data_IF_903911468116
#
_entry.id   IF_903911468116
#
_cell.length_a   1.000
_cell.length_b   1.000
_cell.length_c   1.000
_cell.angle_alpha   90.00
_cell.angle_beta   90.00
_cell.angle_gamma   90.00
#
_symmetry.space_group_name_H-M   'P 1'
#
loop_
_entity.id
_entity.type
_entity.pdbx_description
1 polymer ?
#
# COMPACT_ATOMS: atom_id res chain seq x y z
N UNK A 1 40.21 0.05 5.36
CA UNK A 1 39.93 0.87 4.15
C UNK A 1 38.97 -0.01 3.36
N UNK A 2 38.07 0.55 2.76
CA UNK A 2 37.35 -0.32 1.51
C UNK A 2 36.80 -2.15 2.16
N UNK A 3 36.00 -2.10 2.64
CA UNK A 3 34.92 -3.30 2.53
C UNK A 3 34.07 -3.40 0.93
N UNK A 4 34.87 -4.51 0.61
CA UNK A 4 34.96 -5.15 -0.78
C UNK A 4 32.95 -5.57 -0.52
N UNK A 5 31.99 -4.86 -0.73
CA UNK A 5 31.06 -5.16 -0.67
C UNK A 5 30.76 -5.83 -2.23
N UNK A 6 29.94 -7.16 -1.76
CA UNK A 6 29.84 -7.82 -3.45
C UNK A 6 28.62 -7.05 -4.57
N UNK A 7 29.15 -7.20 -5.59
CA UNK A 7 28.12 -6.39 -6.70
C UNK A 7 26.79 -6.79 -6.84
N UNK A 8 26.56 -8.30 -6.49
CA UNK A 8 25.40 -8.84 -6.28
C UNK A 8 24.44 -8.59 -5.07
N UNK A 9 25.06 -7.94 -4.13
CA UNK A 9 24.21 -7.08 -3.00
C UNK A 9 23.68 -5.84 -3.17
N UNK A 10 24.08 -4.84 -3.77
CA UNK A 10 24.51 -3.86 -4.16
C UNK A 10 22.97 -3.73 -5.39
N UNK A 11 23.31 -4.43 -6.31
CA UNK A 11 21.89 -4.67 -7.62
C UNK A 11 21.08 -5.11 -6.51
N UNK A 12 20.56 -5.99 -5.56
CA UNK A 12 19.65 -6.65 -4.39
C UNK A 12 19.01 -5.24 -3.98
N UNK A 13 19.76 -4.36 -3.31
CA UNK A 13 19.50 -3.01 -2.40
C UNK A 13 18.98 -2.64 -3.58
N UNK A 14 19.62 -2.19 -4.68
CA UNK A 14 19.04 -1.09 -5.66
C UNK A 14 17.51 -1.37 -6.06
N UNK A 15 17.42 -2.74 -6.66
CA UNK A 15 16.23 -2.99 -6.87
C UNK A 15 15.72 -3.16 -5.67
N UNK A 16 15.24 -3.29 -4.57
CA UNK A 16 14.40 -3.24 -3.53
C UNK A 16 14.13 -1.76 -3.21
N UNK A 17 14.92 -0.86 -3.74
CA UNK A 17 14.31 0.73 -3.08
C UNK A 17 13.61 1.09 -4.32
N UNK A 18 13.73 1.04 -5.86
CA UNK A 18 12.75 1.00 -6.73
C UNK A 18 12.10 0.71 -6.42
N UNK A 19 11.62 -0.62 -6.18
CA UNK A 19 10.20 -1.30 -5.59
C UNK A 19 9.38 -0.83 -4.42
N UNK A 20 9.95 0.14 -3.50
CA UNK A 20 9.37 0.68 -2.51
C UNK A 20 9.25 1.97 -2.79
N UNK A 21 10.47 2.98 -3.82
CA UNK A 21 9.96 4.10 -4.32
C UNK A 21 8.60 4.24 -5.01
N UNK A 22 8.22 3.12 -5.98
CA UNK A 22 6.98 2.24 -7.29
C UNK A 22 5.45 2.10 -6.30
N UNK A 23 6.45 1.48 -5.19
CA UNK A 23 5.09 1.12 -4.19
C UNK A 23 4.62 2.44 -3.20
N UNK A 24 5.29 3.50 -3.01
CA UNK A 24 5.27 4.62 -2.20
C UNK A 24 4.10 5.47 -3.07
N UNK A 25 4.32 5.45 -4.38
CA UNK A 25 3.74 6.53 -5.51
C UNK A 25 2.45 5.61 -6.18
N UNK A 26 2.55 4.49 -6.29
CA UNK A 26 0.92 3.74 -6.53
C UNK A 26 0.15 3.73 -5.15
N UNK A 27 0.84 3.67 -4.05
CA UNK A 27 0.12 3.78 -2.88
C UNK A 27 -0.60 5.50 -2.78
N UNK A 28 0.12 6.72 -2.99
CA UNK A 28 -0.58 8.00 -2.94
C UNK A 28 -1.42 8.08 -4.09
N UNK A 29 -1.15 7.64 -5.25
CA UNK A 29 -2.45 7.26 -6.67
C UNK A 29 -3.24 6.58 -5.89
N UNK A 30 -3.73 5.35 -5.36
CA UNK A 30 -4.62 4.86 -4.89
C UNK A 30 -5.52 5.48 -3.58
N UNK A 31 -4.59 6.13 -2.65
CA UNK A 31 -5.03 7.32 -1.92
C UNK A 31 -6.38 7.70 -1.98
N UNK A 32 -5.32 9.43 -3.38
CA UNK A 32 -6.27 9.88 -4.01
C UNK A 32 -7.19 9.18 -4.70
N UNK A 33 -7.55 8.57 -5.20
CA UNK A 33 -8.32 7.64 -5.97
C UNK A 33 -9.67 7.54 -5.27
N UNK A 34 -9.19 6.49 -3.73
CA UNK A 34 -10.15 6.39 -2.90
C UNK A 34 -10.85 7.66 -2.69
N UNK A 35 -10.48 8.96 -2.69
CA UNK A 35 -11.18 10.46 -2.13
C UNK A 35 -12.44 10.94 -3.49
N UNK A 36 -12.37 10.35 -4.54
CA UNK A 36 -13.15 9.89 -5.46
C UNK A 36 -13.96 9.85 -5.57
N UNK A 37 -15.28 9.64 -6.11
CA UNK A 37 -16.37 9.34 -6.62
C UNK A 37 -16.13 8.03 -7.16
N UNK A 38 -16.04 6.62 -7.03
CA UNK A 38 -15.49 5.15 -7.43
C UNK A 38 -16.47 4.31 -6.85
N UNK A 39 -16.81 3.56 -8.37
CA UNK A 39 -17.71 2.35 -8.67
C UNK A 39 -17.21 1.31 -7.54
N UNK A 40 -18.18 0.50 -6.79
CA UNK A 40 -17.57 -0.92 -5.83
C UNK A 40 -17.27 -1.58 -6.26
N UNK A 41 -17.05 -1.73 -7.63
CA UNK A 41 -15.60 -2.49 -8.46
C UNK A 41 -14.27 -1.87 -8.19
N UNK A 42 -14.45 -0.82 -8.76
CA UNK A 42 -13.53 0.08 -8.52
C UNK A 42 -12.61 0.28 -6.98
N UNK A 43 -13.44 0.33 -6.44
CA UNK A 43 -13.48 0.82 -4.80
C UNK A 43 -12.96 -0.65 -4.48
N UNK A 44 -13.20 -2.14 -5.38
CA UNK A 44 -12.93 -3.57 -4.24
C UNK A 44 -10.97 -3.62 -4.80
N UNK A 45 -11.30 -3.23 -6.59
CA UNK A 45 -9.64 -3.06 -6.41
C UNK A 45 -8.37 -2.21 -6.39
N UNK A 46 -9.05 -1.12 -5.63
CA UNK A 46 -8.12 -0.03 -5.22
C UNK A 46 -7.64 -0.50 -3.47
N UNK A 47 -8.75 -1.32 -2.94
CA UNK A 47 -8.57 -1.41 -1.67
C UNK A 47 -8.00 -2.66 -1.57
N UNK A 48 -8.13 -3.56 -2.28
CA UNK A 48 -7.26 -5.16 -2.55
C UNK A 48 -6.17 -5.18 -3.13
N UNK A 49 -5.30 -3.86 -4.00
CA UNK A 49 -4.18 -3.58 -4.11
C UNK A 49 -3.12 -2.82 -3.15
N UNK A 50 -3.93 -2.23 -2.29
CA UNK A 50 -3.77 -1.27 -0.90
C UNK A 50 -3.07 -2.63 0.22
N UNK A 51 -4.32 -2.99 0.41
CA UNK A 51 -4.22 -4.66 0.96
C UNK A 51 -3.02 -5.73 0.74
N UNK A 52 -2.32 -4.96 -0.36
CA UNK A 52 -1.66 -6.02 -0.96
C UNK A 52 0.12 -5.18 -0.07
N UNK A 53 0.24 -3.85 -0.80
CA UNK A 53 0.87 -2.97 -0.63
C UNK A 53 1.17 -2.63 0.75
N UNK A 54 0.30 -2.74 1.92
CA UNK A 54 0.39 -3.28 3.50
C UNK A 54 1.01 -4.51 3.57
N UNK A 55 1.39 -5.65 2.90
CA UNK A 55 2.08 -6.52 3.22
C UNK A 55 3.20 -6.67 2.83
N UNK A 56 3.72 -5.70 1.75
CA UNK A 56 4.74 -5.76 1.01
C UNK A 56 5.93 -4.85 1.84
N UNK A 57 5.41 -3.61 1.59
CA UNK A 57 6.06 -2.07 2.32
C UNK A 57 5.47 -2.05 3.23
N UNK A 58 5.46 -2.92 3.99
CA UNK A 58 3.89 -2.23 5.70
C UNK A 58 4.44 -0.74 6.25
N UNK A 59 5.88 -0.56 6.74
CA UNK A 59 5.66 1.05 7.03
C UNK A 59 5.77 1.51 6.82
N UNK A 60 5.56 2.45 5.83
CA UNK A 60 5.95 3.52 4.85
C UNK A 60 4.17 3.49 4.29
N UNK A 61 3.60 2.28 3.79
CA UNK A 61 2.07 2.56 2.87
C UNK A 61 1.34 2.26 4.17
N UNK A 62 1.61 2.25 5.67
CA UNK A 62 0.71 1.97 6.79
C UNK A 62 0.70 3.41 6.87
N UNK A 63 1.83 3.96 6.86
CA UNK A 63 2.22 5.64 7.68
C UNK A 63 1.22 7.14 6.78
N UNK A 64 1.80 6.21 5.10
CA UNK A 64 0.58 7.07 4.14
C UNK A 64 -0.74 7.15 4.41
N UNK A 65 -1.55 5.56 4.74
CA UNK A 65 -2.33 5.73 4.96
C UNK A 65 -3.17 6.41 5.85
N UNK A 66 -2.63 6.68 6.93
CA UNK A 66 -3.32 7.33 8.10
C UNK A 66 -2.42 8.66 8.20
N UNK A 67 -1.75 9.45 7.37
CA UNK A 67 -1.96 10.83 6.85
C UNK A 67 -2.32 11.25 5.76
N UNK A 68 -2.93 10.38 4.46
CA UNK A 68 -3.28 10.91 3.49
C UNK A 68 -4.41 10.64 3.84
N UNK A 69 -5.21 9.27 4.03
CA UNK A 69 -6.48 8.87 4.05
C UNK A 69 -6.83 8.60 2.42
N UNK A 70 -8.49 8.04 2.15
CA UNK A 70 -9.26 8.15 3.63
C UNK A 70 -9.24 7.44 4.07
N UNK A 71 -9.49 7.31 5.20
CA UNK A 71 -9.24 6.07 6.60
C UNK A 71 -10.60 4.55 5.52
N UNK A 72 -9.60 3.71 5.65
CA UNK A 72 -10.48 2.22 5.21
C UNK A 72 -12.13 2.02 5.16
N UNK A 73 -11.95 2.17 6.63
CA UNK A 73 -13.48 1.95 7.02
C UNK A 73 -14.54 2.72 6.87
N UNK A 74 -14.25 3.99 6.32
CA UNK A 74 -14.88 5.03 4.85
C UNK A 74 -15.84 3.92 4.87
N UNK A 75 -15.26 2.77 3.98
CA UNK A 75 -15.86 2.37 2.76
C UNK A 75 -16.44 0.96 3.57
N UNK A 76 -16.60 0.79 4.77
CA UNK A 76 -17.04 -0.34 5.54
C UNK A 76 -18.74 -0.35 5.08
N UNK A 77 -19.16 -1.87 4.53
CA UNK A 77 -20.88 -1.81 4.24
C UNK A 77 -20.85 -1.79 3.06
N UNK A 78 -20.01 -1.13 1.90
CA UNK A 78 -20.70 -1.35 0.95
C UNK A 78 -20.42 -2.87 -0.07
N UNK A 79 -19.48 -3.58 0.40
CA UNK A 79 -19.69 -5.22 -0.04
C UNK A 79 -19.13 -5.86 0.87
N UNK A 80 -19.26 -7.47 1.09
CA UNK A 80 -18.40 -8.39 1.70
C UNK A 80 -16.86 -8.70 1.24
N UNK A 81 -16.71 -8.22 0.32
CA UNK A 81 -15.32 -8.33 -0.67
C UNK A 81 -14.65 -7.22 -0.58
N UNK A 82 -14.88 -6.03 -0.32
CA UNK A 82 -14.37 -4.58 0.55
C UNK A 82 -14.43 -4.95 2.10
N UNK A 83 -15.05 -5.21 3.22
CA UNK A 83 -14.73 -5.38 4.53
C UNK A 83 -13.94 -6.41 4.69
N UNK A 84 -13.41 -7.70 3.32
CA UNK A 84 -12.53 -8.69 4.19
C UNK A 84 -10.94 -7.59 3.61
N UNK A 85 -11.25 -6.06 2.54
CA UNK A 85 -9.72 -5.70 2.06
C UNK A 85 -9.25 -4.65 3.80
N UNK A 86 -10.95 -3.89 3.82
CA UNK A 86 -11.00 -3.22 5.23
C UNK A 86 -9.61 -4.28 6.57
N UNK A 87 -10.42 -5.53 7.00
CA UNK A 87 -9.83 -5.90 7.95
C UNK A 87 -8.54 -6.31 7.78
N UNK A 88 -7.87 -6.65 6.12
CA UNK A 88 -6.98 -6.93 5.84
C UNK A 88 -5.88 -5.94 6.35
N UNK A 89 -6.40 -4.35 5.75
CA UNK A 89 -5.48 -3.20 6.13
C UNK A 89 -5.35 -2.98 7.20
N UNK A 90 -6.37 -3.11 8.06
CA UNK A 90 -6.97 -2.43 10.04
C UNK A 90 -5.83 -3.05 9.94
N UNK A 91 -5.95 -4.43 10.31
CA UNK A 91 -5.07 -5.53 10.91
C UNK A 91 -3.35 -4.95 10.76
N UNK A 92 -3.00 -4.15 9.70
CA UNK A 92 -1.54 -3.84 10.03
C UNK A 92 -1.45 -2.55 10.24
N UNK A 93 -2.43 -1.36 10.84
CA UNK A 93 -2.43 -0.19 11.07
C UNK A 93 -2.38 0.14 12.73
N UNK A 94 -1.53 -1.00 12.95
CA UNK A 94 -1.22 -1.05 14.69
C UNK A 94 -0.07 0.20 15.40
#
# INVERSE_FOLDING_TARGET
MYLSVHPVETISVVLLQVFDDVAIELTMALLQFLNTASTEELLFRALKSLARFCQISGQEVTQLIQMIGPEPTKFKGKSPRIDEQIEMITSKLR
#
